data_IF_694265233228
#
_entry.id   IF_694265233228
#
_cell.length_a   1.000
_cell.length_b   1.000
_cell.length_c   1.000
_cell.angle_alpha   90.00
_cell.angle_beta   90.00
_cell.angle_gamma   90.00
#
_symmetry.space_group_name_H-M   'P 1'
#
loop_
_entity.id
_entity.type
_entity.pdbx_description
1 polymer ?
#
# COMPACT_ATOMS: atom_id res chain seq x y z
N UNK A 1 -6.78 7.73 3.25
CA UNK A 1 -6.19 8.94 3.63
C UNK A 1 -4.91 8.70 4.13
N UNK A 2 -4.50 8.32 5.69
CA UNK A 2 -3.36 7.79 6.03
C UNK A 2 -2.29 7.28 5.27
N UNK A 3 -3.08 5.70 4.72
CA UNK A 3 -2.21 5.07 3.75
C UNK A 3 -1.53 5.91 2.60
N UNK A 4 -2.49 6.13 2.04
CA UNK A 4 -1.66 6.75 0.68
C UNK A 4 -0.15 7.62 1.13
N UNK A 5 -0.43 8.21 2.34
CA UNK A 5 0.60 9.09 2.74
C UNK A 5 1.80 8.28 3.19
N UNK A 6 1.69 6.90 3.22
CA UNK A 6 2.86 5.97 3.26
C UNK A 6 3.69 6.07 2.49
N UNK A 7 3.34 6.24 1.20
CA UNK A 7 4.17 6.18 -0.10
C UNK A 7 4.60 7.65 -0.12
N UNK A 8 5.98 7.83 -0.24
CA UNK A 8 6.71 8.47 -0.57
C UNK A 8 6.56 9.37 -2.17
N UNK A 9 7.38 8.21 -2.74
CA UNK A 9 7.82 9.35 -4.10
C UNK A 9 7.26 7.85 -5.41
N UNK A 10 7.68 7.62 -6.10
CA UNK A 10 7.54 6.69 -6.91
C UNK A 10 7.84 5.09 -6.63
N UNK A 11 8.75 5.10 -5.24
CA UNK A 11 9.20 3.68 -4.89
C UNK A 11 8.13 2.62 -4.28
N UNK A 12 8.45 1.72 -5.05
CA UNK A 12 7.70 0.36 -4.71
C UNK A 12 7.70 -0.01 -2.94
N UNK A 13 6.46 -0.11 -1.91
CA UNK A 13 6.79 -0.34 -0.60
C UNK A 13 6.42 -1.81 -0.35
N UNK A 14 7.10 -2.59 0.50
CA UNK A 14 6.49 -4.27 0.72
C UNK A 14 5.11 -3.77 1.80
N UNK A 15 4.56 -5.00 1.76
CA UNK A 15 3.31 -5.16 2.66
C UNK A 15 4.10 -4.98 3.69
N UNK A 16 4.82 -5.98 4.24
CA UNK A 16 5.85 -5.65 5.66
C UNK A 16 6.01 -3.61 6.25
N UNK A 17 6.90 -3.25 5.18
CA UNK A 17 6.70 -1.79 5.56
C UNK A 17 5.19 -0.95 5.50
N UNK A 18 4.59 -1.31 4.61
CA UNK A 18 3.16 -0.47 4.42
C UNK A 18 2.74 -1.02 5.94
N UNK A 19 3.10 -1.82 6.30
CA UNK A 19 2.32 -2.60 8.23
C UNK A 19 3.09 -1.52 8.81
N UNK A 20 4.36 -1.22 8.72
CA UNK A 20 4.67 -0.64 10.34
C UNK A 20 4.91 1.14 10.16
N UNK A 21 4.86 1.22 8.87
CA UNK A 21 4.59 2.59 8.94
C UNK A 21 3.03 2.96 9.05
N UNK A 22 1.88 2.39 8.66
CA UNK A 22 0.64 2.54 8.55
C UNK A 22 0.10 2.23 9.80
N UNK A 23 1.23 1.42 10.89
CA UNK A 23 0.43 1.15 12.11
C UNK A 23 -1.02 0.17 11.67
N UNK A 24 -0.99 -0.71 10.72
CA UNK A 24 -2.07 -1.06 10.60
C UNK A 24 -1.75 -2.93 10.87
N UNK A 25 -2.42 -3.56 11.66
CA UNK A 25 -1.96 -5.28 11.32
C UNK A 25 -2.59 -5.64 9.92
N UNK A 26 -1.85 -6.66 9.36
CA UNK A 26 -1.84 -7.15 8.47
C UNK A 26 -2.99 -7.65 7.73
N UNK A 27 -4.33 -7.75 8.05
CA UNK A 27 -5.34 -8.03 7.86
C UNK A 27 -5.99 -6.86 7.19
N UNK A 28 -6.05 -5.99 8.15
CA UNK A 28 -6.71 -4.27 7.95
C UNK A 28 -6.15 -3.91 6.63
N UNK A 29 -4.80 -3.71 6.66
CA UNK A 29 -3.53 -3.40 5.54
C UNK A 29 -4.34 -3.74 3.97
N UNK A 30 -4.27 -5.28 4.32
CA UNK A 30 -4.95 -6.32 3.41
C UNK A 30 -6.38 -5.64 2.40
N UNK A 31 -6.59 -5.48 3.29
CA UNK A 31 -8.20 -5.31 2.91
C UNK A 31 -8.36 -3.18 2.23
N UNK A 32 -7.36 -2.68 2.75
CA UNK A 32 -7.39 -0.92 2.19
C UNK A 32 -6.36 -1.18 1.28
N UNK A 33 -5.57 -2.31 1.33
CA UNK A 33 -4.64 -2.17 -0.43
C UNK A 33 -5.61 -2.50 -1.55
N UNK A 34 -6.56 -3.43 -0.85
CA UNK A 34 -7.47 -4.31 -2.14
C UNK A 34 -8.41 -3.09 -2.69
N UNK A 35 -8.80 -2.30 -2.26
CA UNK A 35 -9.79 -1.42 -1.84
C UNK A 35 -8.95 -0.25 -2.73
N UNK A 36 -7.67 -0.03 -2.52
CA UNK A 36 -6.90 1.33 -3.15
C UNK A 36 -6.89 0.47 -4.66
N UNK A 37 -6.63 -0.61 -4.76
CA UNK A 37 -6.22 -1.60 -6.30
C UNK A 37 -7.36 -1.31 -7.08
N UNK A 38 -8.33 -1.48 -6.30
CA UNK A 38 -9.91 -1.26 -7.30
C UNK A 38 -10.12 0.11 -7.76
N UNK A 39 -9.59 0.74 -6.74
CA UNK A 39 -9.84 2.65 -7.53
C UNK A 39 -8.73 2.68 -8.11
N UNK A 40 -7.66 2.13 -8.62
CA UNK A 40 -6.19 2.63 -9.27
C UNK A 40 -5.20 3.57 -8.39
N UNK A 41 -5.52 3.64 -7.79
CA UNK A 41 -4.91 4.26 -6.12
C UNK A 41 -3.27 3.84 -6.37
N UNK A 42 -3.29 2.59 -6.19
CA UNK A 42 -2.10 1.88 -6.07
C UNK A 42 -2.09 0.47 -7.02
N UNK A 43 -0.91 -0.31 -7.19
CA UNK A 43 -0.50 -1.30 -8.12
C UNK A 43 0.16 -2.53 -7.50
N UNK A 44 -0.45 -3.63 -7.44
CA UNK A 44 0.77 -4.30 -6.92
C UNK A 44 1.86 -4.53 -7.76
N UNK A 45 2.92 -4.93 -7.30
CA UNK A 45 3.70 -5.49 -8.03
C UNK A 45 4.27 -7.06 -7.56
N UNK A 46 5.20 -7.76 -8.50
CA UNK A 46 5.59 -8.91 -7.68
C UNK A 46 6.50 -9.05 -6.53
N UNK A 47 6.58 -9.85 -5.65
CA UNK A 47 7.15 -9.94 -4.32
C UNK A 47 6.67 -8.98 -3.47
N UNK A 48 5.09 -8.92 -3.39
CA UNK A 48 4.23 -8.56 -2.24
C UNK A 48 4.94 -6.91 -2.53
N UNK A 49 5.28 -6.27 -3.24
CA UNK A 49 5.13 -4.96 -3.55
C UNK A 49 4.41 -4.20 -3.67
N UNK A 50 3.95 -2.73 -3.51
CA UNK A 50 2.68 -1.98 -3.72
C UNK A 50 3.51 -0.61 -4.41
N UNK A 51 2.97 -0.17 -5.50
CA UNK A 51 3.28 1.15 -5.99
C UNK A 51 1.88 2.19 -5.94
N UNK A 52 2.13 3.44 -5.89
CA UNK A 52 1.37 4.26 -5.60
C UNK A 52 1.34 5.20 -7.04
N UNK A 53 0.06 5.08 -7.52
CA UNK A 53 -0.43 5.85 -8.90
C UNK A 53 -0.80 6.79 -9.07
N UNK A 54 -1.01 7.26 -8.11
CA UNK A 54 -1.34 9.06 -7.95
C UNK A 54 -0.88 9.77 -7.49
#
# INVERSE_FOLDING_TARGET
TGLLGCFRTDDPLSHETLSELSGLDPGELATLLVGLELAGAVRQLPGNRYMKLI
#
